data_IF_745651977390
#
_entry.id   IF_745651977390
#
_cell.length_a   1.000
_cell.length_b   1.000
_cell.length_c   1.000
_cell.angle_alpha   90.00
_cell.angle_beta   90.00
_cell.angle_gamma   90.00
#
_symmetry.space_group_name_H-M   'P 1'
#
loop_
_entity.id
_entity.type
_entity.pdbx_description
1 polymer ?
#
# COMPACT_ATOMS: atom_id res chain seq x y z
N UNK A 1 20.82 -2.38 10.16
CA UNK A 1 21.23 -2.18 8.75
C UNK A 1 22.78 -1.16 8.98
N UNK A 2 23.87 -2.10 8.86
CA UNK A 2 24.95 -0.46 9.10
C UNK A 2 25.61 0.00 8.19
N UNK A 3 25.15 0.28 6.54
CA UNK A 3 24.64 0.94 5.81
C UNK A 3 24.28 2.61 5.55
N UNK A 4 22.73 2.03 6.32
CA UNK A 4 22.04 3.14 6.57
C UNK A 4 22.33 4.21 7.70
N UNK A 5 23.13 3.20 8.76
CA UNK A 5 23.66 3.99 9.93
C UNK A 5 24.70 4.86 9.44
N UNK A 6 25.49 4.09 8.17
CA UNK A 6 26.49 5.08 7.98
C UNK A 6 26.17 6.03 7.30
N UNK A 7 25.01 6.27 6.63
CA UNK A 7 24.85 7.18 5.38
C UNK A 7 23.83 8.43 6.83
N UNK A 8 23.23 7.88 7.74
CA UNK A 8 22.67 9.23 8.49
C UNK A 8 23.89 9.55 9.33
N UNK A 9 25.06 9.00 9.78
CA UNK A 9 25.95 9.58 10.41
C UNK A 9 26.54 10.47 9.46
N UNK A 10 26.75 10.31 8.30
CA UNK A 10 27.25 11.06 7.18
C UNK A 10 26.38 12.46 6.78
N UNK A 11 25.16 12.42 6.53
CA UNK A 11 24.02 13.19 6.51
C UNK A 11 24.35 14.14 7.68
N UNK A 12 24.32 13.47 8.98
CA UNK A 12 24.17 14.11 10.40
C UNK A 12 25.72 14.87 10.30
N UNK A 13 26.67 14.89 9.75
CA UNK A 13 27.99 15.28 9.33
C UNK A 13 28.38 16.75 8.62
N UNK A 14 26.74 16.92 7.74
CA UNK A 14 26.15 17.94 6.82
C UNK A 14 26.98 17.47 5.74
N UNK A 15 27.23 16.36 5.58
CA UNK A 15 27.43 15.71 3.97
C UNK A 15 25.84 15.24 3.04
N UNK A 16 25.57 16.44 2.12
CA UNK A 16 24.42 15.99 0.80
C UNK A 16 24.62 14.72 0.82
N UNK A 17 23.63 13.70 0.38
CA UNK A 17 23.65 12.57 -0.11
C UNK A 17 22.82 11.93 -0.76
N UNK A 18 22.76 11.83 -2.04
CA UNK A 18 21.47 11.19 -3.15
C UNK A 18 21.84 10.17 -3.07
N UNK A 19 21.01 9.11 -2.69
CA UNK A 19 20.76 7.72 -1.89
C UNK A 19 19.49 7.03 -3.71
N UNK A 20 19.96 6.56 -4.37
CA UNK A 20 19.27 5.63 -5.49
C UNK A 20 18.57 4.08 -4.67
N UNK A 21 17.44 3.55 -4.64
CA UNK A 21 16.95 2.45 -4.14
C UNK A 21 15.65 2.03 -5.10
N UNK A 22 15.78 1.02 -4.88
CA UNK A 22 14.06 0.43 -5.24
C UNK A 22 12.88 0.11 -4.02
N UNK A 23 14.06 0.20 -2.91
CA UNK A 23 13.36 -0.40 -1.30
C UNK A 23 12.95 0.93 -0.93
N UNK A 24 11.21 0.81 -0.71
CA UNK A 24 10.79 2.32 -0.22
C UNK A 24 11.29 1.88 1.14
N UNK A 25 11.55 0.75 2.04
CA UNK A 25 11.85 1.06 3.42
C UNK A 25 12.97 1.74 3.73
N UNK A 26 13.62 1.52 3.06
CA UNK A 26 15.11 2.08 3.24
C UNK A 26 15.15 3.74 2.73
N UNK A 27 14.00 4.12 2.11
CA UNK A 27 13.80 5.42 1.68
C UNK A 27 12.45 6.62 2.51
N UNK A 28 11.47 5.43 3.49
CA UNK A 28 11.40 5.49 4.72
C UNK A 28 11.91 5.39 6.01
N UNK A 29 13.80 5.08 5.78
CA UNK A 29 14.53 5.05 7.23
C UNK A 29 15.15 6.69 6.86
N UNK A 30 15.91 7.05 5.54
CA UNK A 30 17.06 8.06 5.45
C UNK A 30 16.46 9.32 4.93
N UNK A 31 15.40 9.17 4.28
CA UNK A 31 15.13 10.49 3.36
C UNK A 31 14.48 11.14 3.94
N UNK A 32 15.05 12.67 3.50
CA UNK A 32 14.02 13.72 3.94
C UNK A 32 13.40 14.56 2.86
N UNK A 33 13.87 14.70 1.63
CA UNK A 33 12.98 14.43 0.42
C UNK A 33 13.73 13.55 -0.77
N UNK A 34 12.48 13.15 -1.08
CA UNK A 34 12.02 11.99 -2.15
C UNK A 34 11.82 12.28 -3.11
N UNK A 35 12.62 11.74 -4.71
CA UNK A 35 11.87 11.57 -6.01
C UNK A 35 11.38 10.39 -6.39
N UNK A 36 10.35 9.88 -6.73
CA UNK A 36 9.74 8.95 -7.48
C UNK A 36 10.16 8.96 -8.78
N UNK A 37 10.64 8.54 -9.63
CA UNK A 37 11.03 8.14 -11.19
C UNK A 37 10.37 6.92 -11.63
N UNK A 38 9.59 7.10 -12.63
CA UNK A 38 9.33 5.84 -13.53
C UNK A 38 9.72 6.31 -15.29
N UNK A 39 10.26 5.29 -15.83
CA UNK A 39 10.39 5.30 -17.16
C UNK A 39 11.35 6.30 -17.60
N UNK A 40 12.38 6.70 -16.77
CA UNK A 40 13.18 8.09 -16.62
C UNK A 40 12.46 9.60 -16.97
N UNK A 41 11.25 9.61 -15.97
CA UNK A 41 10.32 10.64 -15.79
C UNK A 41 10.55 10.99 -14.21
N UNK A 42 10.56 12.08 -13.71
CA UNK A 42 9.68 11.95 -12.10
C UNK A 42 8.46 12.15 -12.60
N UNK A 43 8.24 11.15 -11.68
CA UNK A 43 6.34 11.27 -11.41
C UNK A 43 5.91 11.58 -9.85
N UNK A 44 6.61 11.74 -9.18
CA UNK A 44 6.28 12.61 -8.12
C UNK A 44 7.99 13.01 -7.10
N UNK A 45 7.60 14.10 -6.05
CA UNK A 45 8.43 14.51 -5.38
C UNK A 45 7.78 15.40 -4.30
N UNK A 46 8.90 15.12 -2.51
CA UNK A 46 7.77 15.43 -1.67
C UNK A 46 8.74 14.94 -0.43
N UNK A 47 8.53 15.53 0.84
CA UNK A 47 8.51 14.78 1.83
C UNK A 47 7.90 13.25 1.86
N UNK A 48 8.04 11.91 2.98
CA UNK A 48 7.29 11.02 2.86
C UNK A 48 6.24 11.24 3.22
N UNK A 49 5.77 11.94 4.34
CA UNK A 49 4.53 12.99 4.78
C UNK A 49 3.75 13.27 3.76
N UNK A 50 4.31 14.34 2.86
CA UNK A 50 3.57 14.63 1.45
C UNK A 50 3.34 13.92 0.74
N UNK A 51 4.27 12.60 0.62
CA UNK A 51 4.00 11.45 -0.85
C UNK A 51 2.48 10.37 -0.23
N UNK A 52 2.64 10.66 1.46
CA UNK A 52 1.61 9.27 1.60
C UNK A 52 0.34 9.91 1.91
N UNK A 53 0.26 11.60 1.90
CA UNK A 53 -0.94 12.42 2.30
C UNK A 53 -1.74 11.89 1.77
N UNK A 54 -2.24 11.29 0.04
CA UNK A 54 -3.01 11.05 -0.58
C UNK A 54 -3.78 9.59 0.19
N UNK A 55 -3.19 8.93 0.89
CA UNK A 55 -3.35 7.39 1.40
C UNK A 55 -3.49 7.31 3.05
N UNK A 56 -3.41 8.65 3.33
CA UNK A 56 -3.63 8.86 4.86
C UNK A 56 -4.80 7.86 5.62
N UNK A 57 -6.00 7.89 4.50
CA UNK A 57 -7.38 7.93 5.63
C UNK A 57 -7.41 7.03 4.42
N UNK A 58 -6.30 5.84 4.16
CA UNK A 58 -6.87 4.81 3.89
C UNK A 58 -6.31 3.42 4.16
N UNK A 59 -6.61 2.35 4.38
CA UNK A 59 -6.33 1.39 4.77
C UNK A 59 -6.79 -0.08 3.72
N UNK A 60 -6.02 -1.17 3.77
CA UNK A 60 -5.87 -2.27 2.57
C UNK A 60 -6.20 -3.37 2.97
N UNK A 61 -6.96 -3.75 3.37
CA UNK A 61 -6.82 -5.46 3.61
C UNK A 61 -7.03 -6.20 2.31
N UNK A 62 -6.18 -7.12 2.80
CA UNK A 62 -5.87 -8.27 1.75
C UNK A 62 -6.07 -9.60 2.29
N UNK A 63 -7.44 -9.92 1.61
CA UNK A 63 -7.73 -11.77 2.13
C UNK A 63 -7.25 -12.60 1.28
N UNK A 64 -6.81 -13.72 1.45
CA UNK A 64 -6.39 -14.64 0.70
C UNK A 64 -7.40 -15.83 0.67
N UNK A 65 -7.85 -16.05 -0.07
CA UNK A 65 -8.97 -17.03 0.43
C UNK A 65 -8.31 -18.40 -1.12
N UNK A 66 -9.44 -19.54 -0.88
CA UNK A 66 -9.38 -20.54 -1.65
C UNK A 66 -9.55 -20.38 -3.04
N UNK A 67 -10.92 -19.46 -3.26
CA UNK A 67 -10.86 -19.12 -4.86
C UNK A 67 -11.58 -18.07 -4.43
N UNK A 68 -11.38 -17.13 -6.40
CA UNK A 68 -12.19 -16.00 -6.34
C UNK A 68 -13.07 -16.18 -7.58
N UNK A 69 -14.44 -15.91 -7.62
CA UNK A 69 -15.38 -15.88 -8.28
C UNK A 69 -15.27 -14.16 -9.14
N UNK A 70 -14.79 -13.93 -10.33
CA UNK A 70 -14.55 -12.19 -10.93
C UNK A 70 -15.99 -11.75 -10.95
N UNK A 71 -16.85 -12.38 -10.45
CA UNK A 71 -18.30 -12.05 -11.33
C UNK A 71 -19.08 -11.48 -9.60
N UNK A 72 -18.99 -11.65 -8.25
CA UNK A 72 -19.36 -11.36 -7.58
C UNK A 72 -18.77 -10.43 -6.23
N UNK A 73 -17.95 -9.44 -6.59
CA UNK A 73 -17.50 -8.65 -5.74
C UNK A 73 -18.11 -7.42 -5.28
N UNK A 74 -19.02 -6.76 -6.01
CA UNK A 74 -19.42 -5.90 -6.28
C UNK A 74 -20.48 -5.71 -4.84
N UNK A 75 -21.08 -6.81 -4.19
CA UNK A 75 -21.42 -6.84 -2.96
C UNK A 75 -20.89 -6.07 -1.97
N UNK A 76 -19.35 -5.99 -1.81
CA UNK A 76 -18.39 -5.65 -0.99
C UNK A 76 -18.56 -4.00 -0.88
N UNK A 77 -19.29 -3.37 -2.06
CA UNK A 77 -19.23 -2.06 -1.95
C UNK A 77 -20.23 -1.32 -0.81
N UNK A 78 -21.34 -2.42 -0.87
CA UNK A 78 -22.50 -1.90 0.30
C UNK A 78 -22.22 -2.01 1.87
N UNK A 79 -20.93 -2.37 2.10
CA UNK A 79 -20.55 -2.01 3.28
C UNK A 79 -19.75 -0.83 3.17
N UNK A 80 -20.63 -0.49 3.90
CA UNK A 80 -19.49 1.17 4.41
C UNK A 80 -18.26 1.46 4.98
N UNK A 81 -17.43 2.44 4.00
CA UNK A 81 -16.19 2.85 3.83
C UNK A 81 -15.36 1.82 3.11
N UNK A 82 -16.05 0.91 2.23
CA UNK A 82 -15.19 0.39 1.14
C UNK A 82 -14.96 1.34 -0.41
N UNK A 83 -14.01 1.61 -0.84
CA UNK A 83 -14.10 2.84 -1.13
C UNK A 83 -13.53 1.83 -3.00
N UNK A 84 -12.76 0.80 -2.98
CA UNK A 84 -12.08 -0.08 -3.86
C UNK A 84 -12.55 -1.53 -3.32
N UNK A 85 -12.32 -2.66 -4.61
CA UNK A 85 -11.93 -3.91 -4.74
C UNK A 85 -11.30 -4.37 -5.69
N UNK A 86 -10.96 -4.99 -5.61
CA UNK A 86 -10.00 -5.63 -6.40
C UNK A 86 -9.82 -6.97 -5.95
N UNK A 87 -9.66 -8.40 -7.17
CA UNK A 87 -9.43 -9.52 -6.78
C UNK A 87 -8.44 -10.01 -8.00
N UNK A 88 -7.37 -11.14 -7.61
CA UNK A 88 -6.77 -11.97 -8.15
C UNK A 88 -6.70 -13.35 -7.94
N UNK A 89 -7.07 -14.45 -8.40
CA UNK A 89 -7.38 -15.55 -8.66
C UNK A 89 -7.90 -16.36 -6.90
N UNK A 90 -6.86 -16.57 -6.14
CA UNK A 90 -7.03 -16.53 -4.72
C UNK A 90 -7.07 -15.17 -3.60
N UNK A 91 -6.53 -13.78 -4.29
CA UNK A 91 -6.30 -12.38 -3.56
C UNK A 91 -7.99 -11.43 -3.80
N UNK A 92 -8.14 -10.70 -2.69
CA UNK A 92 -9.12 -9.97 -2.47
C UNK A 92 -8.45 -9.09 -1.94
N UNK A 93 -8.11 -7.49 -2.60
CA UNK A 93 -7.87 -5.93 -1.77
C UNK A 93 -9.10 -5.21 -1.54
N UNK A 94 -9.33 -4.90 -0.62
CA UNK A 94 -10.64 -3.91 -0.05
C UNK A 94 -9.47 -2.84 0.34
N UNK A 95 -9.57 -1.70 -0.83
CA UNK A 95 -9.28 -0.35 -0.01
C UNK A 95 -10.54 0.44 1.40
N UNK A 96 -10.61 0.69 1.97
CA UNK A 96 -11.32 1.06 2.76
C UNK A 96 -11.05 2.34 3.78
N UNK A 97 -11.63 3.18 3.88
CA UNK A 97 -12.35 4.31 4.83
C UNK A 97 -11.06 4.26 6.01
N UNK A 98 -9.54 4.82 6.73
CA UNK A 98 -9.02 4.04 7.56
C UNK A 98 -9.92 4.53 8.95
N UNK A 99 -10.97 5.31 9.19
CA UNK A 99 -11.37 5.65 10.39
C UNK A 99 -12.66 4.80 10.44
N UNK A 100 -13.33 4.40 9.71
CA UNK A 100 -14.20 3.04 9.35
C UNK A 100 -13.70 1.67 9.94
N UNK A 101 -14.13 1.03 10.88
CA UNK A 101 -13.92 -0.30 11.41
C UNK A 101 -14.55 -1.28 10.90
N UNK A 102 -14.60 -1.53 9.98
CA UNK A 102 -15.19 -2.74 8.81
C UNK A 102 -15.02 -3.80 8.38
N UNK A 103 -13.94 -4.16 8.91
CA UNK A 103 -13.13 -5.57 8.94
C UNK A 103 -14.13 -6.49 9.14
N UNK A 104 -14.61 -6.67 10.16
CA UNK A 104 -15.97 -7.90 11.17
C UNK A 104 -16.77 -8.01 9.49
N UNK A 105 -17.57 -6.85 9.22
CA UNK A 105 -17.97 -7.14 7.82
C UNK A 105 -17.95 -7.66 6.98
N UNK A 106 -16.44 -7.26 6.45
CA UNK A 106 -15.64 -7.15 5.41
C UNK A 106 -15.77 -9.00 5.50
N UNK A 107 -14.91 -9.55 6.28
CA UNK A 107 -14.80 -11.11 7.51
C UNK A 107 -16.17 -11.70 6.35
N UNK A 108 -17.43 -11.39 7.48
CA UNK A 108 -18.60 -12.27 6.96
C UNK A 108 -19.09 -11.78 5.72
N UNK A 109 -18.76 -10.66 5.65
CA UNK A 109 -18.93 -10.89 3.74
C UNK A 109 -18.93 -12.17 3.19
N UNK A 110 -17.34 -11.93 2.55
CA UNK A 110 -16.88 -13.08 2.42
C UNK A 110 -16.95 -14.52 2.91
N UNK A 111 -17.25 -14.67 4.32
CA UNK A 111 -17.66 -16.36 4.17
C UNK A 111 -19.31 -16.33 4.06
N UNK A 112 -20.01 -15.32 3.73
CA UNK A 112 -21.37 -15.79 3.57
C UNK A 112 -21.45 -16.05 2.13
N UNK A 113 -20.30 -15.63 1.35
CA UNK A 113 -20.18 -15.64 -0.13
C UNK A 113 -19.55 -17.41 -0.41
N UNK A 114 -19.42 -18.19 0.41
CA UNK A 114 -18.71 -19.34 0.71
C UNK A 114 -17.54 -19.84 0.27
N UNK A 115 -16.22 -18.09 0.82
CA UNK A 115 -15.16 -17.83 0.14
C UNK A 115 -14.25 -18.44 1.72
N UNK A 116 -13.75 -19.26 1.35
CA UNK A 116 -12.40 -20.08 2.45
C UNK A 116 -10.88 -18.88 2.83
N UNK A 117 -11.59 -17.81 3.67
CA UNK A 117 -10.26 -17.37 4.41
C UNK A 117 -9.37 -18.29 4.70
N UNK A 118 -8.04 -17.87 4.02
CA UNK A 118 -6.52 -18.86 4.40
C UNK A 118 -6.02 -17.90 5.61
N UNK A 119 -5.69 -16.53 4.86
CA UNK A 119 -5.02 -15.77 6.10
C UNK A 119 -5.53 -13.96 5.47
N UNK A 120 -5.08 -13.30 6.06
CA UNK A 120 -5.61 -11.88 6.13
C UNK A 120 -3.98 -11.01 6.60
N UNK A 121 -4.44 -10.01 5.72
CA UNK A 121 -3.35 -8.53 6.08
C UNK A 121 -4.22 -7.37 5.92
N UNK A 122 -3.85 -6.55 7.02
CA UNK A 122 -3.74 -5.00 6.93
C UNK A 122 -2.93 -4.38 6.89
N UNK A 123 -3.04 -3.21 5.39
CA UNK A 123 -1.70 -2.12 5.36
C UNK A 123 -2.63 -1.13 5.48
N UNK A 124 -1.74 0.14 5.95
CA UNK A 124 -1.55 1.45 5.76
C UNK A 124 -0.79 1.85 4.46
N UNK A 125 -1.25 3.68 4.15
CA UNK A 125 -0.75 3.92 3.55
C UNK A 125 0.69 4.21 3.86
N UNK A 126 1.75 3.43 2.53
CA UNK A 126 3.03 3.10 2.60
C UNK A 126 3.63 3.85 1.12
N UNK A 127 4.92 3.91 0.99
CA UNK A 127 5.64 4.77 0.13
C UNK A 127 5.51 3.82 -1.41
N UNK A 128 5.31 2.24 -1.13
CA UNK A 128 5.08 1.16 -2.34
C UNK A 128 3.71 1.45 -2.52
N UNK A 129 2.36 2.08 -1.94
CA UNK A 129 1.15 2.01 -2.55
C UNK A 129 1.37 3.34 -3.32
N UNK A 130 1.89 4.74 -2.96
CA UNK A 130 2.04 5.80 -3.81
C UNK A 130 2.42 5.59 -5.18
N UNK A 131 3.55 4.68 -5.32
CA UNK A 131 4.39 4.28 -6.34
C UNK A 131 3.07 3.55 -7.14
N UNK A 132 2.38 2.33 -6.97
CA UNK A 132 1.99 1.71 -7.53
C UNK A 132 0.34 2.66 -8.31
N UNK A 133 -0.02 3.40 -7.39
CA UNK A 133 -1.01 4.52 -7.68
C UNK A 133 -0.44 5.54 -8.98
N UNK A 134 0.50 6.03 -8.97
CA UNK A 134 1.41 6.84 -9.86
C UNK A 134 1.46 5.98 -10.95
N UNK A 135 2.10 4.95 -11.21
CA UNK A 135 2.09 4.12 -11.98
C UNK A 135 1.21 3.20 -13.13
N UNK A 136 0.25 3.15 -12.20
CA UNK A 136 -0.94 2.67 -12.83
C UNK A 136 -0.51 0.67 -12.72
N UNK A 137 0.15 0.60 -12.16
CA UNK A 137 0.60 -0.80 -11.85
C UNK A 137 0.08 -1.37 -10.93
N UNK A 138 -0.70 -2.70 -10.71
CA UNK A 138 -1.29 -3.30 -9.65
C UNK A 138 -0.39 -3.53 -8.64
N UNK A 139 -0.65 -3.74 -7.86
CA UNK A 139 0.22 -4.81 -7.05
C UNK A 139 0.47 -6.06 -7.80
N UNK A 140 1.44 -6.54 -8.29
CA UNK A 140 1.93 -7.59 -9.24
C UNK A 140 3.12 -7.84 -8.52
N UNK A 141 3.30 -8.21 -7.89
CA UNK A 141 3.89 -9.68 -7.75
C UNK A 141 3.13 -10.76 -7.37
#
# INVERSE_FOLDING_TARGET
>A
NHILESIKKLRDKGTTIIYTTHYMEEIEEISDRIIIMDKGKKIAEGTKEQLKESLKEQRVYKLYVDRVLEDDLDCFYSIEGVKKVYSNKDLIEITSIKTIENLDKIILKATDMGLKIKHMKSEEGNLEMVFLKLTGRNLRD
#
